data_IF_825462340287
#
_entry.id   IF_825462340287
#
_cell.length_a   1.000
_cell.length_b   1.000
_cell.length_c   1.000
_cell.angle_alpha   90.00
_cell.angle_beta   90.00
_cell.angle_gamma   90.00
#
_symmetry.space_group_name_H-M   'P 1'
#
loop_
_entity.id
_entity.type
_entity.pdbx_description
1 polymer ?
#
# COMPACT_ATOMS: atom_id res chain seq x y z
N UNK A 1 -4.59 -17.67 -4.39
CA UNK A 1 -3.30 -17.52 -4.88
C UNK A 1 -2.33 -17.95 -3.53
N UNK A 2 -1.53 -18.70 -3.52
CA UNK A 2 -0.35 -19.10 -2.42
C UNK A 2 0.44 -17.83 -2.97
N UNK A 3 1.48 -17.35 -2.09
CA UNK A 3 2.13 -16.40 -1.97
C UNK A 3 3.44 -16.69 -3.16
N UNK A 4 3.58 -17.45 -3.45
CA UNK A 4 4.66 -18.43 -4.40
C UNK A 4 4.47 -18.26 -5.71
N UNK A 5 2.82 -18.64 -6.20
CA UNK A 5 1.79 -18.27 -7.31
C UNK A 5 2.05 -16.50 -7.33
N UNK A 6 2.06 -15.38 -6.39
CA UNK A 6 1.83 -14.31 -6.66
C UNK A 6 3.45 -14.06 -7.36
N UNK A 7 4.42 -14.43 -6.70
CA UNK A 7 5.65 -13.78 -6.56
C UNK A 7 6.34 -14.45 -8.71
N UNK A 8 5.78 -15.63 -8.78
CA UNK A 8 6.08 -16.18 -9.71
C UNK A 8 5.29 -15.45 -10.73
N UNK A 9 4.32 -15.18 -10.87
CA UNK A 9 3.26 -14.37 -11.86
C UNK A 9 4.30 -13.01 -11.98
N UNK A 10 4.32 -12.08 -11.20
CA UNK A 10 5.75 -10.82 -11.28
C UNK A 10 6.86 -11.04 -11.56
N UNK A 11 7.18 -12.36 -11.57
CA UNK A 11 8.69 -12.73 -11.89
C UNK A 11 8.86 -12.97 -13.61
N UNK A 12 7.58 -13.72 -14.34
CA UNK A 12 7.18 -13.08 -15.45
C UNK A 12 7.25 -12.16 -16.23
N UNK A 13 6.32 -11.32 -15.59
CA UNK A 13 6.08 -10.14 -15.64
C UNK A 13 6.80 -9.23 -16.05
N UNK A 14 8.27 -9.21 -14.95
CA UNK A 14 9.32 -8.78 -14.88
C UNK A 14 10.48 -9.06 -16.04
N UNK A 15 10.39 -10.68 -16.56
CA UNK A 15 11.39 -11.22 -17.15
C UNK A 15 10.81 -10.31 -18.93
N UNK A 16 9.30 -10.50 -18.71
CA UNK A 16 8.56 -9.97 -20.28
C UNK A 16 9.21 -8.82 -20.30
N UNK A 17 8.63 -7.19 -19.43
CA UNK A 17 8.94 -6.41 -19.39
C UNK A 17 11.04 -5.76 -19.81
N UNK A 18 11.38 -6.48 -19.01
CA UNK A 18 13.03 -6.21 -19.05
C UNK A 18 13.51 -6.04 -20.91
N UNK A 19 12.90 -7.30 -21.54
CA UNK A 19 12.77 -7.35 -23.44
C UNK A 19 11.89 -6.55 -23.76
N UNK A 20 10.66 -6.33 -23.32
CA UNK A 20 9.80 -5.70 -24.01
C UNK A 20 9.04 -4.10 -23.47
N UNK A 21 9.73 -3.75 -22.81
CA UNK A 21 9.22 -2.58 -21.83
C UNK A 21 9.38 -1.47 -22.72
N UNK A 22 8.05 -0.59 -23.34
CA UNK A 22 7.84 0.60 -24.58
C UNK A 22 9.10 1.34 -24.13
N UNK A 23 9.58 2.32 -24.80
CA UNK A 23 10.41 3.43 -24.66
C UNK A 23 9.77 4.32 -24.01
N UNK A 24 10.15 4.94 -22.85
CA UNK A 24 9.42 6.29 -21.51
C UNK A 24 8.57 5.46 -20.87
N UNK A 25 8.02 4.33 -20.79
CA UNK A 25 7.45 3.29 -19.75
C UNK A 25 7.95 2.57 -18.70
N UNK A 26 9.45 2.91 -18.40
CA UNK A 26 9.98 2.24 -17.82
C UNK A 26 9.68 1.60 -15.78
N UNK A 27 9.01 2.70 -15.58
CA UNK A 27 7.90 2.88 -14.04
C UNK A 27 6.75 1.33 -14.55
N UNK A 28 6.97 0.84 -15.49
CA UNK A 28 5.59 -0.19 -15.58
C UNK A 28 6.57 -1.74 -15.17
N UNK A 29 8.10 -1.31 -15.94
CA UNK A 29 9.30 -2.45 -14.91
C UNK A 29 9.23 -2.51 -13.47
N UNK A 30 10.22 -1.18 -13.44
CA UNK A 30 9.97 -0.80 -11.91
C UNK A 30 8.93 -1.53 -10.81
N UNK A 31 7.74 -0.99 -11.07
CA UNK A 31 6.54 -1.36 -10.42
C UNK A 31 6.10 -2.79 -10.45
N UNK A 32 6.22 -3.79 -11.28
CA UNK A 32 6.46 -5.33 -11.12
C UNK A 32 7.65 -5.52 -10.38
N UNK A 33 9.06 -5.02 -10.23
CA UNK A 33 10.16 -5.35 -9.47
C UNK A 33 9.75 -5.02 -8.00
N UNK A 34 8.96 -3.74 -7.89
CA UNK A 34 8.74 -3.55 -6.00
C UNK A 34 7.45 -4.46 -5.98
N UNK A 35 6.74 -4.62 -6.32
CA UNK A 35 5.58 -6.06 -5.87
C UNK A 35 6.72 -7.00 -6.03
N UNK A 36 7.13 -7.61 -7.16
CA UNK A 36 7.90 -8.86 -6.67
C UNK A 36 8.84 -9.17 -5.74
N UNK A 37 9.14 -7.84 -5.23
CA UNK A 37 10.38 -7.68 -4.32
C UNK A 37 9.58 -8.15 -3.00
N UNK A 38 8.89 -7.00 -2.79
CA UNK A 38 7.85 -6.90 -1.53
C UNK A 38 7.32 -8.42 -1.21
N UNK A 39 6.88 -9.48 -2.30
CA UNK A 39 5.94 -10.42 -2.07
C UNK A 39 7.33 -11.65 -1.87
N UNK A 40 8.53 -11.38 -2.48
CA UNK A 40 9.30 -12.55 -2.08
C UNK A 40 10.03 -12.36 -1.24
N UNK A 41 10.48 -11.14 0.17
CA UNK A 41 10.71 -11.09 1.09
C UNK A 41 9.76 -11.61 2.28
N UNK A 42 8.66 -11.31 2.28
CA UNK A 42 7.60 -11.72 2.77
C UNK A 42 7.61 -13.12 3.13
N UNK A 43 7.52 -13.71 1.72
CA UNK A 43 7.74 -15.56 1.75
C UNK A 43 9.22 -15.64 1.83
N UNK A 44 10.09 -15.10 1.93
CA UNK A 44 11.53 -15.99 2.44
C UNK A 44 11.76 -15.27 3.82
N UNK A 45 11.31 -14.44 4.53
CA UNK A 45 11.38 -13.67 5.68
C UNK A 45 12.12 -15.01 7.09
N UNK A 46 11.18 -15.82 7.00
CA UNK A 46 11.59 -17.05 8.03
C UNK A 46 13.19 -17.70 7.50
N UNK A 47 13.37 -17.95 5.94
CA UNK A 47 14.27 -18.72 5.44
C UNK A 47 15.36 -17.84 5.40
N UNK A 48 15.60 -16.41 5.42
CA UNK A 48 16.42 -15.39 5.46
C UNK A 48 16.79 -14.98 7.06
N UNK A 49 16.38 -15.98 8.01
CA UNK A 49 16.39 -15.75 9.26
C UNK A 49 15.63 -14.22 10.04
N UNK A 50 15.12 -13.66 8.98
CA UNK A 50 14.27 -12.24 9.48
C UNK A 50 12.50 -12.39 10.41
N UNK A 51 12.51 -11.41 11.03
CA UNK A 51 11.40 -11.19 11.48
C UNK A 51 10.09 -10.72 10.36
N UNK A 52 9.07 -11.43 10.21
CA UNK A 52 7.90 -10.74 9.62
C UNK A 52 7.06 -10.10 10.25
N UNK A 53 6.67 -8.78 10.34
CA UNK A 53 5.34 -8.15 11.01
C UNK A 53 4.56 -7.57 10.32
N UNK A 54 3.53 -8.29 10.91
CA UNK A 54 2.23 -7.42 9.95
C UNK A 54 1.86 -5.98 10.44
N UNK A 55 1.04 -5.44 9.40
CA UNK A 55 0.56 -4.01 9.84
C UNK A 55 -0.61 -4.08 8.95
N UNK A 56 -1.96 -3.50 9.73
CA UNK A 56 -2.96 -3.29 8.75
C UNK A 56 -2.56 -1.81 7.60
N UNK A 57 -3.64 -2.10 7.08
CA UNK A 57 -3.59 -1.00 5.64
C UNK A 57 -2.58 0.13 5.93
N UNK A 58 -3.40 0.72 6.96
CA UNK A 58 -3.02 2.36 7.54
C UNK A 58 -1.76 2.64 8.07
N UNK A 59 -1.30 1.34 8.72
CA UNK A 59 -0.57 1.10 9.68
C UNK A 59 1.17 1.75 8.92
N UNK A 60 1.83 2.03 9.38
CA UNK A 60 3.19 2.45 9.08
C UNK A 60 4.23 1.68 9.12
N UNK A 61 4.79 0.97 8.01
CA UNK A 61 5.33 0.28 7.91
C UNK A 61 6.75 0.94 7.82
N UNK A 62 6.85 1.74 7.69
CA UNK A 62 8.53 2.41 7.92
C UNK A 62 9.34 2.21 9.28
N UNK A 63 8.58 2.02 10.52
CA UNK A 63 8.99 1.21 11.79
C UNK A 63 9.60 -0.01 11.58
N UNK A 64 8.67 -1.03 11.02
CA UNK A 64 9.30 -2.08 10.20
C UNK A 64 10.56 -2.40 9.77
N UNK A 65 10.32 -1.60 8.61
CA UNK A 65 11.77 -1.23 7.72
C UNK A 65 12.79 -0.77 8.65
N UNK A 66 12.92 0.32 9.39
CA UNK A 66 13.92 0.80 10.18
C UNK A 66 14.75 -0.19 11.31
N UNK A 67 13.25 -0.86 11.38
CA UNK A 67 14.23 -2.29 12.33
C UNK A 67 14.09 -3.75 12.23
N UNK A 68 14.65 -3.46 10.67
CA UNK A 68 15.07 -4.41 9.42
C UNK A 68 13.73 -5.48 9.66
N UNK A 69 12.92 -5.67 9.97
CA UNK A 69 12.05 -6.36 9.81
C UNK A 69 11.00 -6.65 8.75
N UNK A 70 10.63 -7.54 8.28
CA UNK A 70 10.01 -7.63 6.48
C UNK A 70 9.04 -7.02 6.86
N UNK A 71 7.85 -6.12 6.44
CA UNK A 71 6.62 -5.64 6.63
C UNK A 71 5.56 -6.17 5.24
N UNK A 72 4.33 -6.76 5.83
CA UNK A 72 3.66 -7.38 5.05
C UNK A 72 2.22 -6.88 5.23
N UNK A 73 1.20 -6.68 4.77
CA UNK A 73 -0.21 -5.90 4.97
C UNK A 73 -0.72 -7.38 4.07
N UNK A 74 -1.43 -7.73 5.14
CA UNK A 74 -2.52 -8.95 4.55
C UNK A 74 -3.87 -8.26 3.56
N UNK A 75 -4.57 -7.14 3.94
CA UNK A 75 -5.20 -6.55 3.02
C UNK A 75 -4.73 -6.27 1.41
N UNK A 76 -3.54 -5.92 1.47
CA UNK A 76 -3.17 -6.12 0.28
C UNK A 76 -2.76 -7.32 -0.65
N UNK A 77 -2.64 -8.20 -0.18
CA UNK A 77 -2.55 -9.86 -0.25
C UNK A 77 -3.81 -9.71 -0.64
N UNK A 78 -4.84 -9.74 -0.36
CA UNK A 78 -6.25 -10.01 -0.93
C UNK A 78 -6.63 -8.98 -2.18
N UNK A 79 -5.98 -8.04 -2.02
CA UNK A 79 -6.24 -6.99 -3.34
C UNK A 79 -5.43 -7.34 -4.16
N UNK A 80 -4.58 -8.17 -4.39
CA UNK A 80 -3.54 -9.09 -5.25
C UNK A 80 -4.50 -10.42 -5.89
N UNK A 81 -4.57 -11.09 -4.31
CA UNK A 81 -5.72 -12.27 -5.46
C UNK A 81 -7.12 -11.78 -6.51
N UNK A 82 -7.50 -10.52 -5.81
CA UNK A 82 -8.77 -10.32 -6.39
C UNK A 82 -7.80 -9.73 -7.74
N UNK A 83 -7.46 -9.25 -8.02
CA UNK A 83 -6.46 -8.50 -9.40
C UNK A 83 -6.38 -9.79 -9.89
N UNK A 84 -5.89 -11.07 -9.59
CA UNK A 84 -5.63 -12.14 -10.24
C UNK A 84 -6.59 -13.11 -10.29
N UNK A 85 -8.32 -12.73 -10.31
CA UNK A 85 -9.44 -13.74 -10.46
C UNK A 85 -9.32 -14.94 -9.33
N UNK A 86 -8.49 -14.75 -8.05
CA UNK A 86 -8.71 -15.63 -7.32
C UNK A 86 -9.35 -15.19 -6.11
N UNK A 87 -9.57 -13.97 -6.08
CA UNK A 87 -10.40 -13.38 -4.47
C UNK A 87 -11.62 -14.35 -4.28
N UNK A 88 -12.56 -14.45 -5.45
CA UNK A 88 -13.65 -14.82 -4.88
C UNK A 88 -13.82 -15.96 -4.15
N UNK A 89 -13.33 -16.97 -4.39
CA UNK A 89 -13.51 -18.31 -3.46
C UNK A 89 -13.07 -18.19 -1.71
N UNK A 90 -11.85 -17.45 -1.40
CA UNK A 90 -11.29 -17.13 -0.30
C UNK A 90 -13.03 -15.95 0.46
N UNK A 91 -12.96 -15.70 -0.52
CA UNK A 91 -14.44 -15.02 0.38
C UNK A 91 -16.03 -15.77 0.60
N UNK A 92 -16.12 -17.05 -0.28
CA UNK A 92 -16.89 -17.75 -0.02
C UNK A 92 -16.31 -18.77 0.92
N UNK A 93 -14.85 -19.02 1.19
CA UNK A 93 -14.40 -19.29 2.59
C UNK A 93 -14.56 -18.54 3.77
N UNK A 94 -14.18 -17.65 4.10
CA UNK A 94 -14.53 -16.15 5.05
C UNK A 94 -15.56 -16.58 5.63
N UNK A 95 -16.78 -16.68 4.82
CA UNK A 95 -18.19 -16.13 4.88
C UNK A 95 -18.53 -17.85 6.20
N UNK A 96 -17.94 -18.79 5.08
CA UNK A 96 -18.24 -19.78 5.39
C UNK A 96 -17.72 -20.60 6.68
N UNK A 97 -16.49 -19.87 7.36
CA UNK A 97 -16.45 -19.97 8.49
C UNK A 97 -16.75 -19.35 9.75
N UNK A 98 -17.86 -18.59 9.11
CA UNK A 98 -18.80 -17.88 10.22
C UNK A 98 -18.69 -16.13 10.22
N UNK A 99 -17.50 -15.62 9.40
CA UNK A 99 -17.15 -14.49 9.13
C UNK A 99 -18.40 -13.83 8.23
N UNK A 100 -18.18 -12.30 9.21
CA UNK A 100 -20.14 -11.78 8.65
C UNK A 100 -19.96 -11.14 7.40
N UNK A 101 -20.61 -11.43 5.93
CA UNK A 101 -20.42 -11.12 5.24
C UNK A 101 -20.88 -9.81 4.78
N UNK A 102 -21.60 -8.98 5.57
CA UNK A 102 -21.85 -7.87 5.25
C UNK A 102 -20.40 -6.88 5.70
N UNK A 103 -19.54 -7.87 5.98
CA UNK A 103 -18.17 -6.70 6.30
C UNK A 103 -17.35 -6.88 4.89
N UNK A 104 -16.69 -5.68 5.21
CA UNK A 104 -15.13 -5.58 4.26
C UNK A 104 -15.48 -7.13 3.21
N UNK A 105 -15.79 -6.74 2.18
CA UNK A 105 -14.86 -8.42 1.02
C UNK A 105 -13.73 -8.91 1.36
N UNK A 106 -12.85 -7.81 1.43
CA UNK A 106 -11.25 -7.81 1.95
C UNK A 106 -10.76 -8.78 2.61
N UNK A 107 -11.49 -8.41 3.95
CA UNK A 107 -11.94 -8.86 5.64
C UNK A 107 -12.38 -10.35 5.47
N UNK A 108 -13.16 -10.57 4.94
CA UNK A 108 -13.88 -11.99 4.92
C UNK A 108 -12.80 -12.40 3.50
N UNK A 109 -12.16 -12.30 2.86
CA UNK A 109 -11.63 -13.38 2.33
C UNK A 109 -10.26 -13.34 3.34
N UNK A 110 -10.06 -12.29 3.44
CA UNK A 110 -8.57 -12.60 4.80
C UNK A 110 -8.82 -13.77 5.53
N UNK A 111 -9.98 -14.09 6.31
CA UNK A 111 -10.38 -15.15 7.17
C UNK A 111 -10.28 -16.16 6.25
N UNK A 112 -10.52 -16.34 5.06
CA UNK A 112 -10.76 -17.65 4.21
C UNK A 112 -9.30 -17.89 3.82
N UNK A 113 -8.12 -16.69 3.25
CA UNK A 113 -6.98 -17.12 3.57
C UNK A 113 -6.49 -17.71 4.73
N UNK A 114 -6.44 -17.11 5.75
CA UNK A 114 -6.07 -17.12 6.88
C UNK A 114 -6.18 -19.04 7.31
N UNK A 115 -7.65 -19.41 7.88
CA UNK A 115 -8.35 -20.81 7.89
C UNK A 115 -7.72 -21.32 6.92
N UNK A 116 -7.04 -21.25 5.24
CA UNK A 116 -6.11 -22.27 4.56
C UNK A 116 -4.92 -22.23 5.08
N UNK A 117 -4.53 -21.60 5.58
CA UNK A 117 -3.01 -21.31 6.03
C UNK A 117 -1.98 -20.49 4.51
N UNK A 118 -2.67 -19.84 3.75
CA UNK A 118 -2.40 -19.37 2.81
C UNK A 118 -1.40 -18.01 2.70
N UNK A 119 -1.68 -17.62 3.91
CA UNK A 119 -0.60 -15.92 4.31
C UNK A 119 1.02 -16.00 4.93
N UNK A 120 1.70 -15.90 4.69
CA UNK A 120 2.92 -15.65 5.64
C UNK A 120 2.45 -15.73 6.76
N UNK A 121 3.30 -16.60 7.72
CA UNK A 121 3.02 -16.58 9.47
C UNK A 121 3.79 -15.28 10.20
N UNK A 122 3.31 -14.53 10.62
CA UNK A 122 3.97 -13.35 11.13
C UNK A 122 4.19 -13.78 12.47
N UNK A 123 5.69 -13.27 12.38
CA UNK A 123 6.28 -12.96 14.22
C UNK A 123 5.64 -12.28 14.88
N UNK A 124 4.95 -11.21 14.85
CA UNK A 124 3.84 -10.00 15.51
C UNK A 124 3.10 -9.50 14.80
N UNK A 125 1.78 -8.67 14.99
CA UNK A 125 1.48 -7.58 14.01
C UNK A 125 0.73 -6.54 14.83
N UNK A 126 0.75 -5.11 14.12
CA UNK A 126 0.25 -4.08 14.59
C UNK A 126 -1.16 -3.66 13.53
N UNK A 127 -2.34 -3.10 14.17
CA UNK A 127 -3.23 -2.90 14.10
C UNK A 127 -4.08 -1.28 14.23
N UNK A 128 -4.83 -0.54 13.36
CA UNK A 128 -5.55 0.83 13.78
C UNK A 128 -6.80 0.44 13.85
N UNK A 129 -7.47 1.38 14.39
CA UNK A 129 -8.84 0.98 13.77
C UNK A 129 -9.47 2.52 12.57
N UNK A 130 -8.51 2.81 12.23
CA UNK A 130 -8.82 3.57 10.68
C UNK A 130 -7.87 2.58 9.94
N UNK A 131 -8.68 2.48 8.69
CA UNK A 131 -10.22 3.44 8.08
C UNK A 131 -11.44 3.07 8.44
N UNK A 132 -11.47 1.57 9.50
CA UNK A 132 -13.09 1.28 9.39
C UNK A 132 -12.66 0.04 11.05
N UNK A 133 -14.04 0.10 11.51
CA UNK A 133 -14.03 -0.57 12.58
C UNK A 133 -14.29 -2.06 12.35
N UNK A 134 -14.15 -2.67 11.42
CA UNK A 134 -14.15 -4.03 10.11
C UNK A 134 -13.13 -4.75 10.40
N UNK A 135 -11.92 -3.30 10.68
CA UNK A 135 -10.65 -3.69 10.62
C UNK A 135 -10.19 -4.60 12.15
N UNK A 136 -10.83 -4.06 13.19
CA UNK A 136 -10.71 -4.58 14.33
C UNK A 136 -10.69 -5.62 14.67
N UNK A 137 -12.17 -5.96 14.53
CA UNK A 137 -12.37 -7.55 14.56
C UNK A 137 -12.07 -8.44 13.58
N UNK A 138 -11.46 -7.97 12.72
CA UNK A 138 -10.74 -8.69 11.46
C UNK A 138 -9.23 -9.23 12.16
N UNK A 139 -8.61 -8.47 13.02
CA UNK A 139 -7.13 -8.36 13.20
C UNK A 139 -7.43 -8.92 14.93
N UNK A 140 -8.61 -8.76 15.69
CA UNK A 140 -8.67 -9.65 16.30
C UNK A 140 -8.85 -11.33 16.12
N UNK A 141 -9.65 -11.67 14.84
CA UNK A 141 -9.80 -12.70 14.22
C UNK A 141 -8.06 -13.21 14.09
N UNK A 142 -7.64 -12.69 13.30
CA UNK A 142 -6.37 -12.89 12.79
C UNK A 142 -5.50 -13.20 13.81
N UNK A 143 -5.19 -12.33 14.97
CA UNK A 143 -4.51 -12.84 16.38
C UNK A 143 -4.94 -13.76 16.74
N UNK A 144 -6.17 -14.17 17.15
CA UNK A 144 -6.94 -15.81 17.17
C UNK A 144 -6.17 -17.03 16.56
N UNK A 145 -6.33 -16.68 15.52
CA UNK A 145 -5.75 -17.76 14.34
C UNK A 145 -4.76 -18.27 14.13
N UNK A 146 -3.77 -16.88 14.52
CA UNK A 146 -2.20 -17.25 14.54
C UNK A 146 -1.55 -17.43 15.55
N UNK A 147 -2.18 -17.29 16.89
CA UNK A 147 -1.57 -16.82 18.21
C UNK A 147 -0.51 -16.28 17.86
N UNK A 148 -0.28 -15.18 17.27
CA UNK A 148 1.07 -13.78 17.42
C UNK A 148 0.91 -12.76 18.39
N UNK A 149 1.53 -12.27 18.41
CA UNK A 149 1.05 -11.02 19.75
C UNK A 149 0.63 -9.90 18.79
N UNK A 150 0.15 -8.98 19.00
CA UNK A 150 -0.70 -7.71 18.70
C UNK A 150 -0.70 -6.76 19.35
N UNK A 151 -0.43 -5.44 18.70
CA UNK A 151 -0.76 -4.02 19.04
C UNK A 151 -1.68 -3.07 18.65
N UNK A 152 -2.49 -3.04 19.48
CA UNK A 152 -3.97 -1.86 18.43
C UNK A 152 -3.00 -0.46 18.85
N UNK A 153 -2.97 0.25 17.70
CA UNK A 153 -2.53 1.27 17.56
C UNK A 153 -3.51 2.42 17.42
N UNK A 154 -4.21 3.36 18.43
CA UNK A 154 -5.35 3.94 18.98
C UNK A 154 -5.15 5.33 17.76
N UNK A 155 -6.14 5.43 17.09
CA UNK A 155 -6.10 6.40 16.46
C UNK A 155 -6.94 7.56 16.45
N UNK A 156 -6.75 8.98 16.63
CA UNK A 156 -7.43 9.87 17.13
C UNK A 156 -8.58 10.62 15.91
N UNK A 157 -9.62 11.09 16.47
CA UNK A 157 -10.85 11.30 15.43
C UNK A 157 -10.76 13.00 14.47
N UNK A 158 -9.34 13.72 15.80
CA UNK A 158 -9.83 14.88 15.37
C UNK A 158 -8.27 14.98 14.66
N UNK A 159 -8.42 16.62 13.48
CA UNK A 159 -7.30 17.08 13.05
C UNK A 159 -6.60 17.95 12.76
N UNK A 160 -5.78 17.92 14.21
CA UNK A 160 -5.21 19.52 14.49
C UNK A 160 -3.89 18.54 15.66
N UNK A 161 -2.81 19.48 15.84
CA UNK A 161 -1.78 19.46 17.50
C UNK A 161 -1.74 18.76 17.92
N UNK A 162 -2.90 18.60 18.82
CA UNK A 162 -3.45 17.35 20.04
C UNK A 162 -3.74 15.95 19.13
N UNK A 163 -4.07 15.98 18.26
CA UNK A 163 -4.18 14.63 18.09
C UNK A 163 -2.78 14.11 17.19
N UNK A 164 -2.34 14.40 16.63
CA UNK A 164 -0.65 14.59 16.32
C UNK A 164 0.55 14.30 17.50
N UNK A 165 0.19 14.93 18.49
CA UNK A 165 0.79 14.66 19.76
C UNK A 165 0.53 13.26 20.27
N UNK A 166 -0.73 12.79 20.13
CA UNK A 166 -1.43 11.84 20.70
C UNK A 166 -0.40 10.55 20.04
N UNK A 167 -1.26 10.23 18.93
CA UNK A 167 -0.36 9.74 17.61
C UNK A 167 1.17 9.67 17.56
N UNK A 168 1.79 10.58 18.17
CA UNK A 168 3.13 10.08 18.11
C UNK A 168 3.46 9.24 19.41
N UNK A 169 2.92 9.88 20.38
CA UNK A 169 3.12 9.08 21.96
C UNK A 169 2.42 7.28 21.73
N UNK A 170 1.07 7.11 20.80
CA UNK A 170 1.31 5.91 20.84
C UNK A 170 2.50 5.01 19.87
N UNK A 171 3.13 5.56 18.69
CA UNK A 171 3.48 5.53 17.95
C UNK A 171 5.41 4.87 18.64
N UNK A 172 5.10 5.71 19.27
CA UNK A 172 6.82 5.34 20.21
C UNK A 172 6.39 4.04 21.17
N UNK A 173 4.88 4.17 22.00
CA UNK A 173 4.81 2.75 22.68
C UNK A 173 4.67 1.41 21.13
N UNK A 174 4.14 1.44 20.19
CA UNK A 174 4.51 0.91 19.33
C UNK A 174 5.96 0.49 19.15
N UNK A 175 6.79 1.54 19.06
CA UNK A 175 8.72 0.90 18.99
C UNK A 175 8.64 0.41 20.05
N UNK A 176 8.60 0.83 21.29
CA UNK A 176 8.93 0.36 22.38
C UNK A 176 7.92 -1.61 22.31
N UNK A 177 7.14 -1.50 21.90
CA UNK A 177 6.83 -2.61 21.82
C UNK A 177 7.53 -3.82 20.58
N UNK A 178 8.10 -3.65 19.24
CA UNK A 178 8.96 -3.73 18.39
C UNK A 178 9.84 -4.14 19.43
N UNK A 179 10.86 -3.07 19.79
CA UNK A 179 12.04 -3.62 20.27
C UNK A 179 12.10 -4.52 21.50
N UNK A 180 10.89 -5.18 22.06
CA UNK A 180 10.50 -5.97 22.83
C UNK A 180 10.87 -7.34 22.10
N UNK A 181 10.52 -7.55 21.26
CA UNK A 181 10.63 -8.44 19.91
C UNK A 181 11.66 -8.66 19.13
N UNK A 182 11.99 -7.71 18.46
CA UNK A 182 13.66 -7.80 17.66
C UNK A 182 14.82 -7.63 18.31
N UNK A 183 14.61 -7.62 20.23
CA UNK A 183 15.52 -7.56 21.05
C UNK A 183 16.66 -6.72 20.97
N UNK A 184 16.33 -5.19 20.54
CA UNK A 184 17.60 -4.44 20.20
C UNK A 184 16.79 -2.83 20.03
N UNK A 185 17.38 -1.64 20.30
CA UNK A 185 16.54 -0.68 20.44
C UNK A 185 16.38 -0.26 19.40
N UNK A 186 15.90 0.55 18.88
CA UNK A 186 15.42 1.51 17.19
C UNK A 186 16.66 2.53 17.16
N UNK A 187 17.29 2.02 15.84
CA UNK A 187 18.20 3.40 15.68
C UNK A 187 17.95 4.21 15.17
N UNK A 188 17.89 5.24 15.84
CA UNK A 188 17.49 6.90 15.18
C UNK A 188 17.77 7.19 13.66
N UNK A 189 19.05 7.05 13.68
CA UNK A 189 19.17 7.28 12.16
C UNK A 189 18.91 5.97 11.17
N UNK A 190 18.79 5.45 11.28
CA UNK A 190 18.37 4.36 10.50
C UNK A 190 16.64 4.24 10.37
N UNK A 191 15.89 5.19 11.16
CA UNK A 191 14.55 5.70 11.49
C UNK A 191 14.73 6.81 10.05
N UNK A 192 15.52 7.59 10.56
CA UNK A 192 15.23 9.12 9.83
C UNK A 192 15.82 8.87 8.55
N UNK A 193 16.75 7.91 8.12
CA UNK A 193 16.85 7.55 6.60
C UNK A 193 15.62 6.70 6.54
N UNK A 194 14.83 6.10 7.12
CA UNK A 194 13.52 5.00 6.06
C UNK A 194 12.55 6.81 5.77
N UNK A 195 12.33 7.61 7.20
CA UNK A 195 11.15 8.26 7.12
C UNK A 195 11.71 9.68 5.65
N UNK A 196 13.30 9.54 5.33
CA UNK A 196 13.55 10.91 4.69
C UNK A 196 13.44 10.04 3.18
N UNK A 197 13.22 8.33 2.89
CA UNK A 197 12.85 8.18 1.70
C UNK A 197 11.85 8.24 1.48
N UNK A 198 10.79 7.88 2.48
CA UNK A 198 9.45 8.33 2.80
C UNK A 198 8.37 9.09 2.07
N UNK A 199 9.60 10.58 2.83
CA UNK A 199 9.25 11.56 2.34
C UNK A 199 9.29 12.31 0.53
N UNK A 200 10.15 11.55 0.01
CA UNK A 200 10.68 11.69 -0.87
C UNK A 200 9.40 11.40 -2.05
N UNK A 201 9.07 10.20 -1.63
CA UNK A 201 8.11 9.55 -2.24
C UNK A 201 6.60 10.14 -2.23
N UNK A 202 6.66 10.55 -1.30
CA UNK A 202 5.36 11.60 -0.85
C UNK A 202 5.38 13.18 -1.26
N UNK A 203 6.84 13.51 -1.90
CA UNK A 203 6.64 14.76 -2.77
C UNK A 203 6.50 14.44 -3.79
N UNK A 204 6.93 12.95 -4.08
CA UNK A 204 6.68 12.80 -5.84
C UNK A 204 5.33 12.72 -6.21
N UNK A 205 4.38 12.02 -5.22
CA UNK A 205 3.23 11.46 -5.33
C UNK A 205 2.59 12.92 -4.92
N UNK A 206 2.49 14.25 -4.59
CA UNK A 206 1.52 14.82 -4.70
C UNK A 206 1.99 15.83 -6.11
N UNK A 207 3.15 16.22 -6.46
CA UNK A 207 3.70 16.50 -7.49
C UNK A 207 3.07 15.68 -8.64
N UNK A 208 3.05 14.27 -8.41
CA UNK A 208 2.13 13.73 -9.28
C UNK A 208 0.73 13.89 -10.10
N UNK A 209 0.24 13.91 -8.47
CA UNK A 209 -1.41 14.27 -8.23
C UNK A 209 -1.98 15.58 -9.27
N UNK A 210 -0.76 16.70 -8.84
CA UNK A 210 -1.26 18.09 -9.43
C UNK A 210 -1.09 17.98 -11.23
N UNK A 211 -0.03 16.77 -11.84
CA UNK A 211 -0.03 16.62 -12.91
C UNK A 211 -1.28 16.38 -13.61
N UNK A 212 -1.84 15.25 -13.06
CA UNK A 212 -3.10 14.78 -13.02
C UNK A 212 -3.89 15.53 -13.27
N UNK A 213 -4.30 17.19 -13.07
CA UNK A 213 -5.09 18.05 -13.37
C UNK A 213 -5.18 18.53 -14.81
N UNK A 214 -3.75 18.57 -15.40
CA UNK A 214 -3.65 18.43 -16.68
C UNK A 214 -5.08 18.15 -17.75
N UNK A 215 -5.07 19.26 -18.91
CA UNK A 215 -6.45 18.77 -19.82
C UNK A 215 -5.26 18.58 -21.48
N UNK A 216 -5.32 17.47 -21.84
CA UNK A 216 -6.03 16.40 -20.75
C UNK A 216 -5.24 15.43 -19.60
N UNK A 217 -5.59 14.69 -19.28
CA UNK A 217 -5.06 14.07 -18.12
C UNK A 217 -3.40 12.98 -18.65
N UNK A 218 -2.55 13.19 -18.18
CA UNK A 218 -1.43 12.54 -18.78
C UNK A 218 -1.83 10.77 -18.52
N UNK A 219 -2.23 10.76 -17.58
CA UNK A 219 -2.52 9.02 -17.06
C UNK A 219 -3.76 9.06 -16.49
N UNK A 220 -3.99 7.36 -16.94
CA UNK A 220 -5.53 7.10 -16.61
C UNK A 220 -5.84 6.35 -15.60
N UNK A 221 -6.91 6.13 -14.35
CA UNK A 221 -7.49 5.79 -13.55
C UNK A 221 -6.69 4.66 -12.86
N UNK A 222 -6.45 3.72 -13.77
CA UNK A 222 -5.87 2.30 -13.56
C UNK A 222 -4.65 2.11 -13.57
N UNK A 223 -3.75 2.98 -13.95
CA UNK A 223 -2.70 3.62 -13.70
C UNK A 223 -2.24 4.37 -12.73
N UNK A 224 -2.92 5.44 -12.57
CA UNK A 224 -2.42 6.23 -11.51
C UNK A 224 -2.63 4.82 -9.79
N UNK A 225 -3.27 3.92 -9.92
CA UNK A 225 -3.60 2.72 -8.37
C UNK A 225 -1.93 2.18 -8.49
N UNK A 226 -1.52 2.25 -9.23
CA UNK A 226 0.18 1.77 -9.23
C UNK A 226 0.50 2.38 -8.13
N UNK A 227 0.08 3.76 -7.82
CA UNK A 227 0.81 4.37 -6.25
C UNK A 227 0.47 3.94 -5.39
N UNK A 228 -0.49 3.12 -5.20
CA UNK A 228 -0.82 2.27 -3.81
C UNK A 228 0.21 1.53 -2.93
N UNK A 229 1.46 1.08 -3.98
CA UNK A 229 2.37 0.30 -3.76
C UNK A 229 3.27 0.58 -2.65
N UNK A 230 2.88 1.89 -2.67
CA UNK A 230 3.85 2.96 -2.14
C UNK A 230 3.68 2.60 -0.74
N UNK A 231 2.54 2.20 0.04
CA UNK A 231 1.66 1.94 0.97
C UNK A 231 2.46 0.85 2.29
N UNK A 232 2.85 -0.27 0.91
CA UNK A 232 3.20 -2.00 1.31
C UNK A 232 4.60 -1.71 1.06
N UNK A 233 5.14 -0.92 0.32
CA UNK A 233 6.74 -0.68 0.16
C UNK A 233 7.12 0.27 0.33
N UNK A 234 7.26 1.07 1.65
CA UNK A 234 7.11 2.60 2.20
C UNK A 234 8.89 2.38 2.27
N UNK A 235 9.66 3.08 2.33
CA UNK A 235 11.08 2.76 2.96
C UNK A 235 11.91 2.06 1.90
N UNK A 236 11.73 1.37 0.86
CA UNK A 236 11.89 0.65 -0.29
C UNK A 236 12.75 1.48 -1.57
N UNK A 237 14.31 1.41 -1.44
CA UNK A 237 15.04 2.01 -2.92
C UNK A 237 14.24 1.86 -3.50
N UNK A 238 14.03 0.94 -4.31
CA UNK A 238 13.42 0.36 -5.66
C UNK A 238 11.85 1.32 -5.54
N UNK A 239 11.18 0.89 -4.37
CA UNK A 239 9.58 2.38 -4.89
C UNK A 239 10.11 3.59 -5.32
N UNK A 240 11.47 4.30 -4.60
CA UNK A 240 11.64 5.49 -4.80
C UNK A 240 12.30 5.61 -6.62
N UNK A 241 12.91 4.95 -7.00
CA UNK A 241 13.12 4.07 -8.18
C UNK A 241 11.76 4.74 -9.17
N UNK A 242 11.00 3.44 -9.12
CA UNK A 242 9.23 3.69 -9.27
C UNK A 242 8.54 4.64 -9.66
N UNK A 243 8.70 5.60 -8.36
CA UNK A 243 7.93 6.71 -8.15
C UNK A 243 8.11 7.51 -8.90
N UNK A 244 9.48 7.85 -8.70
CA UNK A 244 10.25 8.94 -9.53
C UNK A 244 10.25 8.90 -11.17
N UNK A 245 10.66 7.67 -11.84
CA UNK A 245 10.29 7.42 -12.78
C UNK A 245 8.61 7.53 -13.72
N UNK A 246 8.10 7.22 -12.78
CA UNK A 246 6.19 7.25 -12.86
C UNK A 246 5.85 8.97 -13.07
N UNK A 247 6.78 9.41 -12.47
CA UNK A 247 6.65 10.88 -12.23
C UNK A 247 7.34 11.87 -13.06
N UNK A 248 8.30 11.47 -13.85
CA UNK A 248 9.14 11.86 -14.90
C UNK A 248 8.51 11.68 -15.86
N UNK A 249 8.04 9.80 -16.48
CA UNK A 249 7.16 9.95 -17.57
C UNK A 249 6.03 10.50 -17.28
N UNK A 250 5.21 10.50 -16.38
CA UNK A 250 3.74 11.64 -16.62
C UNK A 250 4.18 13.02 -16.89
N UNK A 251 5.65 13.84 -15.78
CA UNK A 251 5.70 15.35 -16.14
C UNK A 251 5.96 15.20 -17.97
N UNK A 252 6.76 14.54 -18.41
CA UNK A 252 6.59 14.46 -19.86
C UNK A 252 5.72 14.39 -20.73
N UNK A 253 4.42 13.48 -20.47
CA UNK A 253 3.40 13.31 -21.18
C UNK A 253 2.52 15.00 -20.85
N UNK A 254 2.58 15.28 -19.79
CA UNK A 254 1.65 16.57 -19.74
C UNK A 254 2.01 18.16 -20.59
N UNK A 255 4.24 17.91 -20.58
CA UNK A 255 4.71 19.28 -21.05
C UNK A 255 4.46 18.74 -22.93
N UNK A 256 3.85 17.68 -23.21
CA UNK A 256 3.58 17.19 -24.66
C UNK A 256 2.44 17.29 -24.67
N UNK A 257 1.12 17.73 -24.00
CA UNK A 257 -0.08 17.83 -23.92
C UNK A 257 -0.72 16.44 -23.98
N UNK A 258 -0.11 15.36 -24.04
CA UNK A 258 -0.45 14.19 -24.46
C UNK A 258 -1.59 13.40 -23.27
N UNK A 259 -2.42 13.36 -23.61
CA UNK A 259 -3.62 12.19 -22.53
C UNK A 259 -3.43 10.75 -22.20
N UNK A 260 -3.95 10.09 -21.20
CA UNK A 260 -4.00 9.10 -21.47
C UNK A 260 -4.54 8.17 -22.27
N UNK A 261 -5.69 8.60 -22.89
CA UNK A 261 -6.52 8.65 -23.91
C UNK A 261 -6.83 9.46 -24.84
N UNK A 262 -6.87 9.37 -25.97
CA UNK A 262 -6.93 10.21 -27.24
C UNK A 262 -8.33 10.85 -27.08
N UNK A 263 -9.30 11.18 -26.81
CA UNK A 263 -10.30 11.93 -26.26
C UNK A 263 -10.48 12.20 -25.04
N UNK A 264 -10.53 12.70 -24.10
CA UNK A 264 -10.92 13.23 -23.43
C UNK A 264 -12.14 13.83 -23.31
N UNK A 265 -13.12 13.66 -22.48
CA UNK A 265 -14.81 14.05 -22.64
C UNK A 265 -15.16 13.90 -21.53
N UNK A 266 -15.16 13.42 -20.08
CA UNK A 266 -15.31 13.51 -19.08
C UNK A 266 -14.21 13.31 -18.02
N UNK A 267 -14.00 13.75 -16.61
CA UNK A 267 -13.19 13.49 -15.93
C UNK A 267 -14.02 13.51 -14.93
N UNK A 268 -13.20 12.65 -13.76
CA UNK A 268 -14.00 11.63 -12.75
C UNK A 268 -13.27 12.08 -11.70
N UNK A 269 -13.98 12.14 -10.41
CA UNK A 269 -13.48 11.97 -8.94
C UNK A 269 -13.88 10.45 -8.63
N UNK A 270 -13.25 9.74 -8.52
CA UNK A 270 -13.59 8.02 -7.94
C UNK A 270 -13.52 7.88 -6.34
N UNK A 271 -15.28 7.88 -6.05
CA UNK A 271 -14.88 8.41 -4.55
C UNK A 271 -14.76 6.03 -3.65
N UNK A 272 -13.99 5.51 -3.41
CA UNK A 272 -14.56 4.52 -2.60
C UNK A 272 -13.04 3.42 -3.37
N UNK A 273 -13.02 2.24 -2.89
CA UNK A 273 -12.04 1.18 -3.90
C UNK A 273 -12.70 1.12 -4.97
N UNK A 274 -11.59 0.83 -5.75
CA UNK A 274 -11.66 0.24 -7.38
C UNK A 274 -11.88 -1.11 -7.61
N UNK A 275 -12.75 -1.15 -8.31
CA UNK A 275 -13.30 -2.52 -8.66
C UNK A 275 -12.21 -3.75 -8.67
N UNK A 276 -11.42 -4.01 -7.77
CA UNK A 276 -10.02 -4.93 -8.05
C UNK A 276 -10.03 -6.20 -8.32
N UNK A 277 -11.14 -6.81 -8.41
CA UNK A 277 -11.82 -7.85 -9.14
C UNK A 277 -12.04 -8.21 -11.30
N UNK A 278 -12.24 -6.74 -11.88
CA UNK A 278 -12.79 -6.25 -13.00
C UNK A 278 -12.35 -4.82 -12.96
N UNK A 279 -10.87 -4.60 -13.16
CA UNK A 279 -10.69 -3.55 -14.07
C UNK A 279 -11.36 -3.01 -15.62
N UNK A 280 -11.62 -4.09 -16.29
CA UNK A 280 -12.23 -3.76 -17.92
C UNK A 280 -13.72 -2.50 -17.74
N UNK A 281 -13.74 -2.62 -16.27
CA UNK A 281 -15.32 -1.42 -15.88
C UNK A 281 -14.19 -0.40 -16.38
N UNK A 282 -13.04 0.13 -15.71
CA UNK A 282 -12.05 1.34 -16.26
C UNK A 282 -12.14 1.54 -17.22
N UNK A 283 -11.56 0.57 -18.31
CA UNK A 283 -11.20 0.33 -19.94
C UNK A 283 -12.61 0.90 -20.43
N UNK A 284 -14.03 0.32 -20.49
CA UNK A 284 -14.81 0.21 -21.13
C UNK A 284 -15.24 1.85 -20.44
N UNK A 285 -14.68 2.58 -19.58
CA UNK A 285 -15.64 3.72 -19.36
C UNK A 285 -14.28 5.20 -20.21
N UNK A 286 -12.98 4.73 -20.33
CA UNK A 286 -12.44 5.26 -20.94
C UNK A 286 -12.44 5.23 -22.47
N UNK A 287 -12.89 3.97 -23.34
CA UNK A 287 -13.11 3.73 -24.70
C UNK A 287 -14.43 4.12 -25.11
N UNK A 288 -15.88 3.77 -24.25
CA UNK A 288 -16.74 4.41 -24.56
C UNK A 288 -17.35 5.75 -24.53
N UNK A 289 -16.83 5.87 -23.47
CA UNK A 289 -17.17 7.46 -23.07
C UNK A 289 -16.25 8.19 -22.73
N UNK A 290 -14.87 8.28 -23.24
CA UNK A 290 -13.39 9.03 -22.86
C UNK A 290 -13.37 9.10 -21.74
N UNK A 291 -14.31 8.78 -20.64
CA UNK A 291 -14.66 9.36 -19.61
C UNK A 291 -13.15 8.82 -18.49
N UNK A 292 -11.92 10.03 -18.10
CA UNK A 292 -11.05 9.39 -17.37
C UNK A 292 -11.19 9.82 -15.84
N UNK A 293 -10.10 8.58 -14.79
CA UNK A 293 -10.50 8.98 -13.51
C UNK A 293 -9.14 10.21 -13.33
N UNK A 294 -9.23 10.89 -12.76
CA UNK A 294 -8.46 11.88 -13.02
C UNK A 294 -7.64 12.28 -11.15
N UNK A 295 -8.89 11.88 -10.04
CA UNK A 295 -8.58 11.53 -9.18
C UNK A 295 -9.49 10.20 -8.17
N UNK A 296 -8.72 9.97 -7.78
CA UNK A 296 -9.92 9.13 -6.85
C UNK A 296 -9.24 9.14 -5.34
N UNK A 297 -10.15 8.35 -4.30
CA UNK A 297 -10.01 8.35 -3.05
C UNK A 297 -8.89 7.36 -2.40
N UNK A 298 -8.24 6.01 -2.80
CA UNK A 298 -7.06 5.48 -2.33
C UNK A 298 -5.93 6.24 -2.99
N UNK A 299 -5.91 6.63 -3.80
CA UNK A 299 -4.28 7.52 -4.19
C UNK A 299 -4.10 8.80 -3.40
N UNK A 300 -5.12 9.22 -2.50
CA UNK A 300 -4.76 10.97 -2.11
C UNK A 300 -4.17 10.54 -0.56
N UNK A 301 -2.84 10.60 -0.35
CA UNK A 301 -2.00 10.10 0.70
C UNK A 301 -0.41 10.91 -0.05
N UNK A 302 -0.14 11.72 1.02
CA UNK A 302 -0.59 12.67 1.39
C UNK A 302 -0.68 14.09 0.83
N UNK A 303 -1.85 14.68 1.02
CA UNK A 303 -2.15 15.67 0.36
C UNK A 303 -1.14 17.10 0.44
N UNK A 304 -0.52 17.30 1.26
CA UNK A 304 0.26 18.62 1.57
C UNK A 304 1.60 18.31 2.14
N UNK A 305 2.85 19.32 1.48
CA UNK A 305 4.20 19.14 1.82
C UNK A 305 4.59 19.54 3.60
N UNK A 306 3.67 20.65 3.63
CA UNK A 306 3.83 20.64 4.69
C UNK A 306 3.41 19.77 6.14
N UNK A 307 3.14 18.63 5.86
CA UNK A 307 2.89 17.71 6.83
C UNK A 307 4.31 16.61 6.86
N UNK A 308 5.13 16.96 6.45
CA UNK A 308 6.81 16.65 6.57
C UNK A 308 8.11 17.07 6.84
N UNK A 309 8.37 16.74 7.60
CA UNK A 309 9.50 16.73 8.52
C UNK A 309 10.45 16.23 8.95
N UNK A 310 11.43 15.79 8.04
CA UNK A 310 12.63 14.82 8.54
C UNK A 310 13.45 15.15 9.68
N UNK A 311 13.44 16.33 10.51
CA UNK A 311 13.81 15.95 11.75
C UNK A 311 12.93 15.77 13.08
N UNK A 312 11.47 15.55 12.94
CA UNK A 312 10.64 14.72 13.72
C UNK A 312 10.19 13.59 12.82
N UNK A 313 11.03 12.28 12.99
CA UNK A 313 10.37 11.25 12.07
C UNK A 313 9.23 10.68 12.51
N UNK A 314 9.11 10.20 14.04
CA UNK A 314 7.89 9.80 14.60
C UNK A 314 6.72 10.93 14.20
N UNK A 315 6.72 12.18 14.56
CA UNK A 315 5.65 13.17 14.48
C UNK A 315 6.01 13.56 12.71
N UNK A 316 6.72 13.08 11.89
CA UNK A 316 5.80 13.07 10.47
C UNK A 316 4.98 12.07 9.89
N UNK A 317 5.15 10.66 10.48
CA UNK A 317 4.75 9.44 10.71
C UNK A 317 3.12 9.83 11.22
N UNK A 318 2.86 10.25 12.23
CA UNK A 318 1.90 10.90 12.99
C UNK A 318 0.97 11.60 12.28
N UNK A 319 1.72 13.10 11.26
CA UNK A 319 1.14 14.05 10.92
C UNK A 319 0.89 13.67 9.50
N UNK A 320 1.30 12.81 8.66
CA UNK A 320 1.08 12.19 7.77
C UNK A 320 -0.52 10.78 7.85
N UNK A 321 -0.45 10.00 8.72
CA UNK A 321 -1.68 9.63 9.43
C UNK A 321 -2.96 10.52 9.80
N UNK A 322 -2.74 11.47 10.81
CA UNK A 322 -3.48 12.70 11.08
C UNK A 322 -4.21 13.27 10.03
N UNK A 323 -3.41 13.58 8.95
CA UNK A 323 -4.29 14.27 7.75
C UNK A 323 -4.43 13.83 6.22
N UNK A 324 -4.55 12.16 6.59
CA UNK A 324 -4.33 12.12 5.35
C UNK A 324 -5.25 11.09 5.19
#
# INVERSE_FOLDING_TARGET
MKIEKVVKSFQKRVDHLRTNCPPGEQSKLLYNEVLKTYFEEAMNARQDGKLLGWASMTAPVELLRAMGVVPFKPEQYVIQNLASGEGLEYIEMGAGYGFNRESCSTHVALVGLAKQGLMPVPDFAYHSANPCDSGITLWDVLSHIYQCPSFFLDYPYHHDAEAVSYLKGELEDLVQFMEERVHRPMDPERLNQTVKTCHEVSHLTIDFQELRKAVPCPVGGRHALNLGITQNASGMPQTVEFVRAFYQETAEKARRGEGAIPQERHRILWLGGMPYYDYRLIDWMEEEFGAVIVADGLNIWPHEKVLLDPSDPLGTLARIMVYS
#
